data_IF_860714392846
#
_entry.id   IF_860714392846
#
_cell.length_a   1.000
_cell.length_b   1.000
_cell.length_c   1.000
_cell.angle_alpha   90.00
_cell.angle_beta   90.00
_cell.angle_gamma   90.00
#
_symmetry.space_group_name_H-M   'P 1'
#
loop_
_entity.id
_entity.type
_entity.pdbx_description
1 polymer ?
#
# COMPACT_ATOMS: atom_id res chain seq x y z
N UNK A 1 5.14 -3.93 -2.53
CA UNK A 1 4.82 -5.12 -2.16
C UNK A 1 3.30 -5.00 -1.30
N UNK A 2 2.87 -6.78 -1.53
CA UNK A 2 1.79 -6.79 -1.04
C UNK A 2 1.04 -7.82 -0.22
N UNK A 3 2.39 -8.70 0.19
CA UNK A 3 2.76 -9.92 0.51
C UNK A 3 3.51 -9.94 1.83
N UNK A 4 3.31 -8.77 2.64
CA UNK A 4 4.11 -8.55 3.90
C UNK A 4 5.59 -8.94 3.87
N UNK A 5 6.19 -8.97 2.85
CA UNK A 5 7.71 -8.88 3.01
C UNK A 5 8.42 -7.65 3.26
N UNK A 6 8.26 -7.51 4.57
CA UNK A 6 9.22 -6.57 5.26
C UNK A 6 10.21 -6.14 4.50
N UNK A 7 11.27 -6.89 4.12
CA UNK A 7 12.60 -6.61 4.03
C UNK A 7 12.40 -5.76 2.45
N UNK A 8 11.32 -5.72 1.66
CA UNK A 8 11.08 -4.94 0.88
C UNK A 8 10.62 -3.71 1.13
N UNK A 9 9.90 -3.36 2.05
CA UNK A 9 8.88 -2.12 2.64
C UNK A 9 10.39 -1.43 3.00
N UNK A 10 11.33 -2.49 3.93
CA UNK A 10 12.42 -1.98 4.46
C UNK A 10 13.33 -0.69 3.81
N UNK A 11 13.11 -1.28 2.33
CA UNK A 11 14.05 -0.44 1.64
C UNK A 11 13.36 0.97 0.90
N UNK A 12 11.97 0.88 0.93
CA UNK A 12 11.49 2.45 0.87
C UNK A 12 11.54 2.94 2.49
N UNK A 13 11.15 2.43 2.90
CA UNK A 13 11.34 2.98 4.73
C UNK A 13 12.64 3.53 4.61
N UNK A 14 13.81 2.85 5.00
CA UNK A 14 15.31 3.14 4.52
C UNK A 14 15.58 4.63 3.94
N UNK A 15 14.75 4.80 2.48
CA UNK A 15 14.80 5.66 1.83
C UNK A 15 13.98 7.11 2.26
N UNK A 16 13.39 6.96 2.78
CA UNK A 16 12.49 7.79 3.77
C UNK A 16 12.55 8.73 4.55
N UNK A 17 12.95 7.51 6.22
CA UNK A 17 13.27 7.90 7.16
C UNK A 17 14.93 8.01 7.52
N UNK A 18 15.87 7.25 7.03
CA UNK A 18 16.99 7.36 7.25
C UNK A 18 17.79 7.80 6.37
N UNK A 19 17.34 8.09 5.12
CA UNK A 19 18.08 8.67 3.77
C UNK A 19 19.11 7.85 2.79
N UNK A 20 18.38 6.50 3.04
CA UNK A 20 19.45 4.88 3.00
C UNK A 20 19.41 4.87 1.53
N UNK A 21 20.04 4.99 0.20
CA UNK A 21 19.75 4.83 -1.30
C UNK A 21 20.97 5.69 -2.07
N UNK A 22 20.87 5.32 -3.31
CA UNK A 22 22.16 5.67 -4.23
C UNK A 22 21.78 7.52 -4.08
N UNK A 23 22.84 8.30 -4.28
CA UNK A 23 22.55 9.56 -3.49
C UNK A 23 22.76 9.96 -5.43
N UNK A 24 21.70 11.44 -5.64
CA UNK A 24 22.36 12.16 -6.93
C UNK A 24 21.67 13.41 -6.60
N UNK A 25 22.37 14.69 -6.82
CA UNK A 25 21.73 16.03 -6.89
C UNK A 25 20.93 16.47 -8.46
N UNK A 26 20.86 15.41 -8.80
CA UNK A 26 19.92 15.59 -10.32
C UNK A 26 18.98 14.19 -10.41
N UNK A 27 17.43 14.28 -9.71
CA UNK A 27 16.83 13.39 -10.03
C UNK A 27 16.70 12.74 -11.30
N UNK A 28 15.64 13.67 -12.58
CA UNK A 28 15.70 13.41 -13.41
C UNK A 28 16.68 12.70 -14.33
N UNK A 29 18.05 13.02 -14.18
CA UNK A 29 19.14 11.93 -14.86
C UNK A 29 19.64 10.73 -14.00
N UNK A 30 19.39 10.45 -13.23
CA UNK A 30 19.46 9.59 -11.95
C UNK A 30 18.42 8.46 -12.33
N UNK A 31 17.12 8.94 -12.97
CA UNK A 31 16.01 8.23 -13.70
C UNK A 31 16.46 7.66 -14.74
N UNK A 32 16.12 8.70 -15.55
CA UNK A 32 17.06 8.15 -17.04
C UNK A 32 18.27 7.17 -16.93
N UNK A 33 19.15 7.45 -15.85
CA UNK A 33 20.07 5.96 -15.73
C UNK A 33 19.66 4.99 -15.44
N UNK A 34 18.55 5.10 -14.68
CA UNK A 34 17.70 3.80 -14.30
C UNK A 34 17.30 3.15 -15.61
N UNK A 35 16.66 3.73 -16.78
CA UNK A 35 16.32 3.40 -17.77
C UNK A 35 17.22 2.69 -18.84
N UNK A 36 18.03 3.55 -18.89
CA UNK A 36 19.43 2.90 -19.98
C UNK A 36 19.95 1.93 -19.43
N UNK A 37 19.99 1.75 -18.42
CA UNK A 37 20.32 0.35 -17.55
C UNK A 37 19.32 -0.73 -17.51
N UNK A 38 18.05 -0.90 -18.24
CA UNK A 38 16.93 -1.64 -18.32
C UNK A 38 16.10 -1.76 -17.12
N UNK A 39 16.04 -1.03 -16.06
CA UNK A 39 15.48 -0.85 -15.29
C UNK A 39 14.62 0.63 -15.10
N UNK A 40 13.28 0.12 -15.01
CA UNK A 40 11.87 1.13 -15.21
C UNK A 40 11.11 0.82 -13.85
N UNK A 41 10.49 1.72 -13.89
CA UNK A 41 9.48 2.24 -13.02
C UNK A 41 9.25 2.01 -11.63
N UNK A 42 8.78 0.86 -11.69
CA UNK A 42 8.64 -0.48 -10.58
C UNK A 42 9.47 -0.94 -9.70
N UNK A 43 10.92 -1.57 -10.66
CA UNK A 43 12.30 -1.65 -10.20
C UNK A 43 13.08 -0.64 -9.94
N UNK A 44 12.78 0.67 -10.08
CA UNK A 44 13.89 1.54 -9.97
C UNK A 44 13.89 1.51 -8.06
N UNK A 45 15.06 0.45 -7.74
CA UNK A 45 16.11 1.28 -6.24
C UNK A 45 15.85 2.55 -5.98
N UNK A 46 15.82 2.59 -4.57
CA UNK A 46 15.68 4.39 -3.80
C UNK A 46 16.75 5.09 -4.32
N UNK A 47 16.59 6.43 -4.47
CA UNK A 47 17.57 7.16 -4.85
C UNK A 47 17.19 8.32 -3.74
N UNK A 48 18.18 9.10 -3.40
CA UNK A 48 18.32 10.02 -2.26
C UNK A 48 18.99 11.02 -2.78
N UNK A 49 17.83 12.71 -2.97
CA UNK A 49 18.11 13.55 -3.75
C UNK A 49 19.50 14.26 -2.42
N UNK A 50 20.54 15.13 -2.69
CA UNK A 50 21.37 15.40 -2.03
C UNK A 50 21.63 17.24 -1.48
N UNK A 51 20.18 17.42 -2.24
CA UNK A 51 20.39 19.30 -2.44
C UNK A 51 19.60 19.43 -1.36
N UNK A 52 18.77 18.20 -0.88
CA UNK A 52 17.83 18.74 0.55
C UNK A 52 17.80 17.45 1.06
N UNK A 53 17.47 17.86 2.12
CA UNK A 53 16.79 16.73 3.83
C UNK A 53 15.41 16.58 3.17
N UNK A 54 15.01 15.32 2.75
CA UNK A 54 14.00 14.95 2.62
C UNK A 54 13.31 14.03 3.09
N UNK A 55 13.97 12.93 4.33
CA UNK A 55 13.96 12.37 5.14
C UNK A 55 12.49 13.08 6.16
N UNK A 56 11.50 12.01 6.44
CA UNK A 56 10.40 11.88 7.55
C UNK A 56 11.16 12.03 8.57
N UNK A 57 10.21 13.31 9.78
CA UNK A 57 10.60 12.94 11.14
C UNK A 57 9.43 13.05 11.85
N UNK A 58 9.55 13.54 12.93
CA UNK A 58 8.39 13.74 14.19
C UNK A 58 7.88 15.09 13.78
N UNK A 59 6.52 14.65 13.44
CA UNK A 59 5.80 16.02 13.44
C UNK A 59 5.72 16.43 11.76
N UNK A 60 6.12 15.94 11.12
CA UNK A 60 5.77 16.08 10.03
C UNK A 60 4.46 15.67 9.05
N UNK A 61 4.28 16.16 8.38
CA UNK A 61 2.73 15.95 7.15
C UNK A 61 3.45 15.04 6.36
N UNK A 62 2.47 14.53 6.49
CA UNK A 62 2.82 13.25 4.91
C UNK A 62 1.52 12.65 4.29
N UNK A 63 1.62 13.17 2.76
CA UNK A 63 0.65 13.07 2.16
C UNK A 63 1.15 11.60 1.65
N UNK A 64 -0.05 10.29 1.61
CA UNK A 64 0.92 9.88 0.96
C UNK A 64 -0.37 8.99 -0.36
N UNK A 65 -0.50 9.90 -1.54
CA UNK A 65 -1.34 9.75 -2.43
C UNK A 65 -1.79 9.00 -3.22
N UNK A 66 -1.32 7.71 -2.70
CA UNK A 66 -1.31 6.07 -3.97
C UNK A 66 -3.35 6.56 -3.58
N UNK A 67 -3.73 6.34 -4.75
CA UNK A 67 -5.13 5.98 -4.86
C UNK A 67 -5.48 4.42 -4.42
N UNK A 68 -4.95 3.10 -4.64
CA UNK A 68 -4.69 2.08 -4.49
C UNK A 68 -4.41 1.72 -2.90
N UNK A 69 -4.55 0.90 -2.24
CA UNK A 69 -4.70 0.61 -0.60
C UNK A 69 -3.39 -0.63 -0.67
N UNK A 70 -3.33 -1.46 -2.21
CA UNK A 70 -2.59 -2.88 -1.33
C UNK A 70 -1.22 -2.93 -1.05
N UNK A 71 -0.49 -1.58 -2.21
CA UNK A 71 0.78 -1.45 -1.29
C UNK A 71 1.26 -0.32 -0.66
N UNK A 72 0.11 0.33 -0.61
CA UNK A 72 0.33 1.51 0.30
C UNK A 72 0.17 1.43 1.58
N UNK A 73 -0.77 0.57 2.38
CA UNK A 73 -1.04 -0.52 3.49
C UNK A 73 0.18 -0.44 3.95
N UNK A 74 1.20 -1.36 3.70
CA UNK A 74 2.24 -1.75 4.29
C UNK A 74 3.28 -0.99 4.79
N UNK A 75 3.72 0.28 4.06
CA UNK A 75 4.33 0.89 4.35
C UNK A 75 3.61 2.37 5.33
N UNK A 76 1.89 2.72 5.23
CA UNK A 76 1.62 2.94 6.14
C UNK A 76 1.70 2.55 7.45
N UNK A 77 1.93 0.79 8.05
CA UNK A 77 1.96 0.05 8.92
C UNK A 77 2.90 0.53 9.50
N UNK A 78 4.57 0.29 9.18
CA UNK A 78 5.55 0.63 9.67
C UNK A 78 5.60 2.35 9.92
N UNK A 79 5.26 2.91 9.14
CA UNK A 79 5.00 4.64 9.82
C UNK A 79 4.69 4.84 10.65
N UNK A 80 3.28 4.27 10.37
CA UNK A 80 2.17 4.73 11.67
C UNK A 80 1.92 3.89 12.65
N UNK A 81 1.41 2.75 12.83
CA UNK A 81 0.73 1.68 13.01
C UNK A 81 1.06 0.55 14.16
N UNK A 82 2.54 0.27 13.66
CA UNK A 82 3.38 -0.73 14.19
C UNK A 82 4.61 -0.81 14.04
N UNK A 83 5.31 -0.94 15.32
CA UNK A 83 6.92 -1.05 15.52
C UNK A 83 7.35 -2.21 14.92
N UNK A 84 8.18 -2.41 14.36
CA UNK A 84 8.86 -3.48 13.90
C UNK A 84 10.43 -3.59 14.10
N UNK A 85 10.67 -3.58 15.16
CA UNK A 85 12.20 -3.38 15.83
C UNK A 85 13.08 -4.28 15.31
N UNK A 86 12.63 -5.66 14.83
CA UNK A 86 13.49 -6.85 14.33
C UNK A 86 13.92 -6.64 13.05
N UNK A 87 12.83 -5.86 12.20
CA UNK A 87 13.19 -5.47 10.70
C UNK A 87 14.03 -3.95 11.03
N UNK A 88 14.26 -3.54 12.03
CA UNK A 88 15.01 -2.18 12.00
C UNK A 88 13.98 -1.08 11.83
N UNK A 89 12.44 -1.10 11.43
CA UNK A 89 11.35 -0.04 11.44
C UNK A 89 11.12 0.11 12.86
N UNK A 90 10.97 1.46 12.70
CA UNK A 90 9.96 2.37 13.92
C UNK A 90 8.86 3.28 13.86
N UNK A 91 7.59 3.30 14.22
CA UNK A 91 6.59 4.15 14.07
C UNK A 91 7.20 5.89 14.28
N UNK A 92 6.85 6.31 13.37
CA UNK A 92 7.40 8.09 13.92
C UNK A 92 6.27 8.67 14.59
N UNK A 93 6.59 9.69 15.74
CA UNK A 93 5.67 9.74 16.51
C UNK A 93 5.34 11.25 15.94
N UNK A 94 3.68 11.77 16.32
CA UNK A 94 3.46 13.10 16.06
C UNK A 94 3.01 13.33 14.58
N UNK A 95 3.17 12.25 13.41
CA UNK A 95 2.78 12.30 11.96
C UNK A 95 1.73 13.06 11.48
N UNK A 96 1.06 13.89 11.22
CA UNK A 96 -0.13 13.87 10.35
C UNK A 96 0.17 13.65 9.01
N UNK A 97 -0.43 12.34 8.96
CA UNK A 97 -0.30 11.43 8.09
C UNK A 97 -1.72 11.26 7.12
N UNK A 98 -1.68 11.36 5.91
CA UNK A 98 -2.86 11.36 5.08
C UNK A 98 -2.57 10.40 4.04
N UNK A 99 -3.95 9.37 4.07
CA UNK A 99 -4.23 8.73 3.22
C UNK A 99 -4.81 8.99 1.55
N UNK A 100 -4.53 8.90 0.60
CA UNK A 100 -5.33 9.42 -0.61
C UNK A 100 -6.70 9.01 -0.30
N UNK A 101 -6.80 7.24 0.08
CA UNK A 101 -7.86 6.77 0.31
C UNK A 101 -8.14 5.65 1.45
N UNK A 102 -9.04 5.58 2.12
CA UNK A 102 -8.70 4.12 2.81
C UNK A 102 -8.19 3.06 2.63
N UNK A 103 -7.23 2.48 3.71
CA UNK A 103 -6.02 1.79 3.36
C UNK A 103 -6.41 0.43 3.84
N UNK A 104 -6.58 0.66 4.98
CA UNK A 104 -7.15 -0.30 5.95
C UNK A 104 -7.93 0.15 7.07
N UNK A 105 -9.88 -0.30 7.30
CA UNK A 105 -10.45 0.01 8.13
C UNK A 105 -10.03 0.00 9.82
N UNK A 106 -9.15 -0.84 10.04
CA UNK A 106 -7.88 -0.44 11.33
C UNK A 106 -6.96 0.49 11.79
N UNK A 107 -6.60 1.14 11.03
CA UNK A 107 -5.65 2.39 10.97
C UNK A 107 -6.33 3.35 11.61
N UNK A 108 -5.37 3.67 12.67
CA UNK A 108 -6.17 5.04 13.93
C UNK A 108 -4.85 5.81 13.42
N UNK A 109 -5.08 7.05 13.83
CA UNK A 109 -4.10 8.02 13.76
C UNK A 109 -3.80 8.86 12.43
N UNK A 110 -4.70 8.10 11.44
CA UNK A 110 -4.31 8.40 10.27
C UNK A 110 -5.43 9.70 9.51
N UNK A 111 -5.42 10.65 8.63
CA UNK A 111 -6.39 11.17 7.70
C UNK A 111 -6.68 10.36 6.43
N UNK A 112 -8.25 10.40 6.14
CA UNK A 112 -8.41 10.32 4.80
C UNK A 112 -8.61 11.45 3.74
N UNK A 113 -8.20 11.52 2.98
CA UNK A 113 -8.59 12.82 2.04
C UNK A 113 -9.97 12.21 1.44
N UNK A 114 -10.03 11.05 0.46
CA UNK A 114 -11.10 10.88 0.24
C UNK A 114 -11.55 9.41 0.22
N UNK A 115 -12.63 9.44 0.95
CA UNK A 115 -13.10 8.12 1.04
C UNK A 115 -13.72 7.50 0.14
N UNK A 116 -14.46 6.12 0.01
CA UNK A 116 -14.65 4.96 -0.92
C UNK A 116 -15.97 4.67 -0.52
N UNK A 117 -16.99 5.22 -1.14
CA UNK A 117 -18.62 4.53 -1.48
C UNK A 117 -18.19 3.05 -1.42
N UNK A 118 -18.66 2.19 -0.96
CA UNK A 118 -18.60 0.93 -1.44
C UNK A 118 -20.03 0.89 -2.70
N UNK A 119 -19.31 0.16 -3.76
CA UNK A 119 -20.63 -0.09 -5.09
C UNK A 119 -21.63 -1.62 -4.59
N UNK A 120 -22.84 -0.87 -4.70
CA UNK A 120 -23.96 -1.92 -4.65
C UNK A 120 -24.30 -2.38 -5.72
N UNK A 121 -24.98 -2.90 -5.49
CA UNK A 121 -25.24 -4.10 -7.25
C UNK A 121 -24.79 -4.81 -7.89
N UNK A 122 -23.48 -5.29 -7.36
CA UNK A 122 -21.96 -6.00 -7.60
C UNK A 122 -22.95 -7.44 -7.97
N UNK A 123 -21.82 -8.14 -9.15
CA UNK A 123 -22.64 -9.18 -9.26
C UNK A 123 -22.90 -10.52 -8.73
N UNK A 124 -22.35 -10.23 -7.15
CA UNK A 124 -21.61 -11.22 -5.68
C UNK A 124 -23.04 -11.00 -5.02
N UNK A 125 -23.29 -9.39 -4.99
CA UNK A 125 -24.73 -9.18 -4.30
C UNK A 125 -25.53 -10.01 -5.24
N UNK A 126 -26.05 -9.29 -6.26
CA UNK A 126 -27.10 -10.29 -6.94
C UNK A 126 -27.17 -11.21 -6.98
N UNK A 127 -25.83 -12.38 -6.91
CA UNK A 127 -25.95 -13.58 -6.82
C UNK A 127 -26.62 -14.44 -5.34
N UNK A 128 -26.18 -13.67 -4.68
CA UNK A 128 -26.69 -13.68 -3.14
C UNK A 128 -28.28 -13.32 -2.80
N UNK A 129 -28.84 -12.61 -3.69
CA UNK A 129 -30.36 -12.05 -2.83
C UNK A 129 -31.04 -13.07 -3.93
N UNK A 130 -30.37 -13.76 -5.17
CA UNK A 130 -31.21 -14.60 -5.99
C UNK A 130 -30.58 -16.05 -5.41
N UNK A 131 -30.34 -16.15 -4.36
CA UNK A 131 -29.79 -17.48 -3.19
C UNK A 131 -29.30 -18.74 -4.17
N UNK A 132 -28.18 -18.13 -5.01
CA UNK A 132 -26.92 -19.02 -5.91
C UNK A 132 -26.12 -19.19 -4.97
N UNK A 133 -25.35 -19.87 -5.03
CA UNK A 133 -23.80 -20.07 -4.94
C UNK A 133 -22.61 -19.84 -5.62
N UNK A 134 -21.79 -19.09 -5.05
CA UNK A 134 -20.94 -18.50 -5.76
C UNK A 134 -19.60 -18.49 -5.39
N UNK A 135 -18.57 -19.33 -6.10
CA UNK A 135 -16.85 -19.12 -5.70
C UNK A 135 -15.91 -18.50 -6.26
N UNK A 136 -15.39 -17.62 -5.06
CA UNK A 136 -14.21 -16.39 -5.70
C UNK A 136 -12.72 -17.41 -5.22
N UNK A 137 -12.05 -17.38 -6.42
CA UNK A 137 -10.75 -18.61 -6.23
C UNK A 137 -9.90 -17.87 -7.15
N UNK A 138 -8.50 -17.53 -6.28
CA UNK A 138 -7.36 -17.06 -7.10
C UNK A 138 -6.17 -17.33 -6.56
N UNK A 139 -5.00 -17.10 -7.14
CA UNK A 139 -3.65 -16.84 -6.48
C UNK A 139 -3.58 -15.56 -5.48
N UNK A 140 -2.51 -15.63 -4.77
CA UNK A 140 -2.47 -14.57 -3.54
C UNK A 140 -2.51 -13.29 -4.42
N UNK A 141 -1.74 -12.68 -5.77
CA UNK A 141 -2.01 -11.44 -5.86
C UNK A 141 -3.16 -10.81 -6.74
N UNK A 142 -4.06 -11.82 -7.16
CA UNK A 142 -5.45 -12.14 -7.70
C UNK A 142 -6.42 -11.94 -6.74
N UNK A 143 -6.09 -12.54 -5.41
CA UNK A 143 -7.37 -12.56 -4.32
C UNK A 143 -8.31 -11.46 -4.12
N UNK A 144 -7.08 -10.64 -3.63
CA UNK A 144 -8.42 -9.50 -4.13
C UNK A 144 -9.18 -9.07 -4.78
N UNK A 145 -8.20 -9.12 -5.93
CA UNK A 145 -9.23 -8.76 -7.15
C UNK A 145 -11.04 -9.18 -7.36
N UNK A 146 -10.14 -10.43 -6.72
CA UNK A 146 -12.03 -11.39 -7.26
C UNK A 146 -12.53 -11.61 -6.00
N UNK A 147 -11.97 -10.94 -4.78
CA UNK A 147 -13.25 -10.97 -3.25
C UNK A 147 -13.60 -9.60 -3.69
N UNK A 148 -12.29 -8.66 -2.35
CA UNK A 148 -12.78 -6.76 -2.04
C UNK A 148 -13.29 -6.35 -3.66
N UNK A 149 -12.87 -6.15 -4.35
CA UNK A 149 -13.27 -5.63 -5.46
C UNK A 149 -14.07 -5.92 -6.34
N UNK A 150 -14.16 -6.97 -6.21
CA UNK A 150 -15.53 -7.62 -7.26
C UNK A 150 -16.39 -7.38 -6.41
N UNK A 151 -16.28 -7.51 -5.09
CA UNK A 151 -17.47 -7.32 -4.43
C UNK A 151 -17.89 -6.07 -4.01
N UNK A 152 -17.23 -4.78 -4.75
CA UNK A 152 -17.61 -3.66 -4.63
C UNK A 152 -16.85 -2.77 -3.42
N UNK A 153 -15.83 -3.16 -2.67
CA UNK A 153 -15.19 -2.65 -1.64
C UNK A 153 -15.51 -3.64 -0.25
N UNK A 154 -15.80 -4.71 -0.25
CA UNK A 154 -16.62 -5.54 1.19
C UNK A 154 -15.92 -6.61 1.49
N UNK A 155 -15.48 -6.55 2.45
CA UNK A 155 -14.55 -7.00 2.64
C UNK A 155 -14.85 -8.73 3.36
N UNK A 156 -16.11 -8.61 3.78
CA UNK A 156 -17.09 -9.21 4.46
C UNK A 156 -17.88 -10.01 2.97
N UNK A 157 -17.85 -11.96 2.84
CA UNK A 157 -17.89 -12.44 1.85
C UNK A 157 -20.35 -12.49 1.79
N UNK A 158 -20.66 -12.18 1.19
CA UNK A 158 -22.10 -12.23 0.66
C UNK A 158 -22.55 -14.08 1.32
N UNK A 159 -23.54 -14.13 1.40
CA UNK A 159 -24.18 -15.61 1.51
C UNK A 159 -24.43 -15.62 0.48
N UNK A 160 -23.50 -17.41 0.81
CA UNK A 160 -23.54 -18.14 -0.56
C UNK A 160 -22.33 -18.13 -1.01
N UNK A 161 -21.87 -17.27 -0.65
CA UNK A 161 -20.08 -16.95 -1.14
C UNK A 161 -19.44 -17.47 -0.31
N UNK A 162 -18.44 -18.27 -1.61
CA UNK A 162 -17.44 -19.11 -0.84
C UNK A 162 -15.94 -18.56 -1.66
N UNK A 163 -14.75 -18.68 -0.35
CA UNK A 163 -13.39 -18.32 -1.21
C UNK A 163 -12.29 -19.30 -0.83
N UNK A 164 -11.51 -19.09 -2.25
CA UNK A 164 -10.36 -19.74 -2.07
C UNK A 164 -9.01 -19.22 -2.23
N UNK A 165 -8.12 -19.18 -1.36
CA UNK A 165 -6.86 -18.35 -1.54
C UNK A 165 -5.93 -19.55 -2.05
N UNK A 166 -5.41 -19.58 -3.25
CA UNK A 166 -4.49 -20.58 -3.78
C UNK A 166 -3.14 -19.70 -3.57
N UNK A 167 -2.09 -20.61 -2.88
CA UNK A 167 -0.75 -20.14 -2.50
C UNK A 167 0.14 -19.72 -3.49
#
# INVERSE_FOLDING_TARGET
DRDKRWERVKEAYDLLVNGIGRKSDNMVQAMQESYDADVTDEFIKPIVNTTCDGRIKEGDVVIFFNYRNDRAKELTIVLTQQDMPEAGMHTIPGLQYYCMTPYDASFKGVHILFDKENVHNTLGEYLSKSHKTQLHIAETEKYAHVTFFFNGGRETPFEGEDRILVP
#
